data_IF_658187962945
#
_entry.id   IF_658187962945
#
_cell.length_a   1.000
_cell.length_b   1.000
_cell.length_c   1.000
_cell.angle_alpha   90.00
_cell.angle_beta   90.00
_cell.angle_gamma   90.00
#
_symmetry.space_group_name_H-M   'P 1'
#
loop_
_entity.id
_entity.type
_entity.pdbx_description
1 polymer ?
#
# COMPACT_ATOMS: atom_id res chain seq x y z
N UNK A 1 -11.34 19.85 -1.73
CA UNK A 1 -9.91 20.45 -1.84
C UNK A 1 -9.19 19.56 -2.95
N UNK A 2 -7.76 19.84 -3.53
CA UNK A 2 -7.68 18.84 -5.00
C UNK A 2 -5.99 18.16 -3.87
N UNK A 3 -5.93 17.19 -5.10
CA UNK A 3 -4.62 16.68 -4.74
C UNK A 3 -3.41 17.72 -4.69
N UNK A 4 -3.34 18.72 -5.43
CA UNK A 4 -2.26 19.32 -5.66
C UNK A 4 -2.42 20.72 -4.34
N UNK A 5 -3.23 20.61 -3.86
CA UNK A 5 -3.84 21.50 -2.67
C UNK A 5 -2.95 21.21 -1.40
N UNK A 6 -3.56 20.02 -1.19
CA UNK A 6 -2.75 19.39 0.45
C UNK A 6 -2.34 17.90 -0.31
N UNK A 7 -1.87 17.46 -0.93
CA UNK A 7 -1.26 15.94 -1.29
C UNK A 7 -1.72 14.85 -1.36
N UNK A 8 -3.34 14.53 -1.02
CA UNK A 8 -3.75 13.55 -0.56
C UNK A 8 -5.48 13.96 -1.27
N UNK A 9 -5.90 12.62 -1.50
CA UNK A 9 -6.77 12.61 -2.02
C UNK A 9 -7.97 11.32 -1.44
N UNK A 10 -8.99 11.65 -0.89
CA UNK A 10 -10.21 10.32 -1.06
C UNK A 10 -10.74 10.28 -1.99
N UNK A 11 -10.62 9.01 -2.98
CA UNK A 11 -11.52 8.72 -4.40
C UNK A 11 -12.38 7.44 -4.10
N UNK A 12 -13.62 8.16 -4.29
CA UNK A 12 -14.70 7.52 -3.78
C UNK A 12 -14.99 6.30 -4.80
N UNK A 13 -15.49 5.07 -4.82
CA UNK A 13 -15.66 3.93 -5.70
C UNK A 13 -14.71 4.32 -6.78
N UNK A 14 -13.01 4.01 -6.21
CA UNK A 14 -12.41 4.17 -7.39
C UNK A 14 -12.00 2.55 -7.95
N UNK A 15 -12.58 1.85 -7.82
CA UNK A 15 -13.21 0.37 -7.94
C UNK A 15 -14.11 0.23 -8.05
N UNK A 16 -15.39 -1.22 -8.92
CA UNK A 16 -16.46 -1.59 -8.29
C UNK A 16 -15.57 -2.47 -7.42
N UNK A 17 -17.34 -2.50 -6.15
CA UNK A 17 -17.31 -3.31 -4.76
C UNK A 17 -16.31 -5.28 -5.41
N UNK A 18 -17.56 -5.62 -6.83
CA UNK A 18 -17.36 -6.76 -6.91
C UNK A 18 -15.35 -7.14 -7.71
N UNK A 19 -14.88 -5.68 -7.61
CA UNK A 19 -13.52 -5.96 -8.56
C UNK A 19 -13.13 -6.38 -6.82
N UNK A 20 -13.45 -4.98 -6.02
CA UNK A 20 -12.56 -5.50 -5.00
C UNK A 20 -12.22 -6.31 -4.07
N UNK A 21 -13.67 -7.17 -3.80
CA UNK A 21 -14.27 -8.23 -3.10
C UNK A 21 -13.47 -9.51 -3.99
N UNK A 22 -13.73 -9.78 -5.31
CA UNK A 22 -12.99 -10.53 -5.96
C UNK A 22 -11.74 -10.60 -5.96
N UNK A 23 -10.65 -9.76 -5.39
CA UNK A 23 -9.30 -9.08 -5.72
C UNK A 23 -9.05 -9.75 -4.21
N UNK A 24 -9.83 -9.81 -3.16
CA UNK A 24 -9.43 -9.82 -1.46
C UNK A 24 -9.97 -11.47 -1.37
N UNK A 25 -10.52 -12.19 -2.05
CA UNK A 25 -11.16 -13.29 -2.29
C UNK A 25 -9.64 -13.95 -2.93
N UNK A 26 -9.44 -13.33 -3.85
CA UNK A 26 -7.77 -14.28 -4.69
C UNK A 26 -6.75 -13.87 -3.60
N UNK A 27 -7.41 -13.37 -2.72
CA UNK A 27 -5.87 -12.73 -2.61
C UNK A 27 -5.66 -13.54 -0.78
N UNK A 28 -7.29 -13.86 -0.30
CA UNK A 28 -7.22 -14.52 1.21
C UNK A 28 -6.79 -16.66 0.63
N UNK A 29 -7.74 -16.45 -0.47
CA UNK A 29 -7.20 -18.12 -0.92
C UNK A 29 -5.84 -18.36 -1.10
N UNK A 30 -5.30 -17.30 -1.76
CA UNK A 30 -3.42 -17.36 -2.24
C UNK A 30 -2.66 -17.42 -0.54
N UNK A 31 -2.94 -16.70 0.72
CA UNK A 31 -3.05 -16.82 1.89
C UNK A 31 -2.83 -17.98 2.22
N UNK A 32 -3.91 -18.74 2.37
CA UNK A 32 -4.34 -19.89 3.02
C UNK A 32 -3.42 -21.05 2.27
N UNK A 33 -3.28 -21.02 0.56
CA UNK A 33 -2.86 -21.80 -0.15
C UNK A 33 -1.09 -22.27 0.50
N UNK A 34 -0.79 -20.81 0.26
CA UNK A 34 0.81 -20.45 0.36
C UNK A 34 1.08 -20.99 2.03
N UNK A 35 0.13 -20.71 2.98
CA UNK A 35 0.84 -21.32 4.16
C UNK A 35 0.75 -22.90 4.01
N UNK A 36 0.15 -23.35 3.90
CA UNK A 36 -0.21 -24.87 3.63
C UNK A 36 0.89 -25.69 3.14
N UNK A 37 1.30 -24.86 1.96
CA UNK A 37 2.56 -25.44 0.81
C UNK A 37 3.71 -24.82 2.12
N UNK A 38 3.78 -24.07 2.38
CA UNK A 38 4.89 -23.60 3.06
C UNK A 38 4.93 -25.18 4.57
N UNK A 39 3.66 -25.13 5.42
CA UNK A 39 3.88 -25.63 6.50
C UNK A 39 3.75 -27.49 6.37
N UNK A 40 3.52 -27.44 5.18
CA UNK A 40 4.00 -29.35 4.74
C UNK A 40 4.82 -29.55 3.19
N UNK A 41 6.13 -28.37 3.72
CA UNK A 41 6.82 -28.43 2.44
C UNK A 41 6.82 -28.76 1.09
N UNK A 42 5.59 -28.60 0.77
CA UNK A 42 5.26 -28.52 -0.73
C UNK A 42 5.97 -27.87 -1.61
N UNK A 43 6.61 -26.55 -0.96
CA UNK A 43 7.11 -25.50 -1.78
C UNK A 43 7.77 -24.84 -0.75
N UNK A 44 9.76 -24.47 -0.86
CA UNK A 44 10.26 -23.89 -0.27
C UNK A 44 9.77 -21.89 -0.26
N UNK A 45 9.63 -21.53 1.13
CA UNK A 45 9.49 -20.41 1.33
C UNK A 45 9.80 -19.12 -0.35
N UNK A 46 8.98 -18.48 -0.85
CA UNK A 46 9.67 -17.61 -2.33
C UNK A 46 8.78 -16.27 -1.96
N UNK A 47 9.44 -15.18 -2.59
CA UNK A 47 8.92 -13.87 -2.51
C UNK A 47 7.52 -13.82 -3.58
N UNK A 48 7.56 -14.21 -4.31
CA UNK A 48 6.48 -14.54 -5.72
C UNK A 48 5.46 -15.18 -5.01
N UNK A 49 5.33 -16.05 -4.09
CA UNK A 49 4.05 -16.51 -3.34
C UNK A 49 3.97 -15.72 -2.04
N UNK A 50 4.56 -15.05 -1.64
CA UNK A 50 4.17 -13.95 -0.49
C UNK A 50 4.99 -14.31 0.62
N UNK A 51 4.95 -13.43 1.78
CA UNK A 51 5.50 -13.45 3.06
C UNK A 51 5.02 -13.31 4.52
N UNK A 52 5.16 -13.80 5.42
CA UNK A 52 4.85 -13.18 6.47
C UNK A 52 5.85 -12.58 7.74
N UNK A 53 7.25 -12.60 7.15
CA UNK A 53 8.53 -12.10 7.72
C UNK A 53 8.91 -10.54 7.43
N UNK A 54 7.82 -9.93 6.75
CA UNK A 54 7.55 -8.16 6.96
C UNK A 54 8.00 -7.75 7.80
N UNK A 55 9.18 -6.83 8.61
CA UNK A 55 9.40 -6.40 9.40
C UNK A 55 8.29 -5.47 10.12
N UNK A 56 7.77 -4.38 8.57
CA UNK A 56 7.02 -3.24 9.49
C UNK A 56 5.76 -3.79 10.07
N UNK A 57 5.24 -4.95 9.62
CA UNK A 57 4.32 -5.55 10.51
C UNK A 57 4.30 -7.49 9.91
N UNK A 58 5.22 -7.57 11.38
CA UNK A 58 5.28 -8.95 11.54
C UNK A 58 4.75 -9.95 11.90
N UNK A 59 4.65 -11.19 11.33
CA UNK A 59 3.51 -12.31 11.14
C UNK A 59 2.12 -11.70 10.84
N UNK A 60 2.31 -10.95 9.79
CA UNK A 60 1.21 -10.57 8.45
C UNK A 60 1.76 -10.91 7.28
N UNK A 61 0.39 -11.55 6.51
CA UNK A 61 0.38 -12.08 4.92
C UNK A 61 0.76 -11.01 4.03
N UNK A 62 1.60 -11.07 3.47
CA UNK A 62 1.70 -9.66 2.42
C UNK A 62 2.59 -10.22 0.93
N UNK A 63 2.54 -9.64 0.00
CA UNK A 63 2.72 -10.08 -0.83
C UNK A 63 2.93 -8.73 -2.43
N UNK A 64 4.39 -8.54 -2.34
CA UNK A 64 5.16 -7.52 -3.45
C UNK A 64 4.84 -7.88 -4.38
N UNK A 65 4.66 -7.31 -5.43
CA UNK A 65 4.52 -7.42 -7.69
C UNK A 65 3.33 -8.87 -7.48
N UNK A 66 2.38 -9.36 -6.99
CA UNK A 66 1.61 -10.17 -7.28
C UNK A 66 1.32 -9.67 -8.96
N UNK A 67 0.72 -10.78 -9.51
CA UNK A 67 0.38 -10.73 -11.11
C UNK A 67 -1.01 -9.97 -10.98
N UNK A 68 -1.69 -10.17 -10.29
CA UNK A 68 -3.35 -8.97 -9.97
C UNK A 68 -3.37 -8.27 -9.45
N UNK A 69 -2.25 -8.25 -8.74
CA UNK A 69 -1.94 -6.37 -7.61
C UNK A 69 -1.33 -5.55 -8.69
N UNK A 70 -0.09 -6.08 -9.44
CA UNK A 70 0.20 -5.54 -10.52
C UNK A 70 -0.19 -4.76 -12.21
N UNK A 71 -1.96 -6.18 -12.08
CA UNK A 71 -2.25 -6.04 -12.91
C UNK A 71 -3.52 -4.84 -13.01
N UNK A 72 -3.84 -4.79 -11.45
CA UNK A 72 -4.16 -3.68 -10.70
C UNK A 72 -3.37 -2.08 -10.81
N UNK A 73 -2.17 -1.92 -10.42
CA UNK A 73 -1.47 -1.10 -10.65
C UNK A 73 -1.89 -1.11 -11.96
N UNK A 74 -1.52 -1.12 -13.18
CA UNK A 74 -1.83 -0.56 -14.50
C UNK A 74 -3.21 0.01 -14.76
N UNK A 75 -4.20 -1.02 -14.24
CA UNK A 75 -5.44 -0.83 -14.61
C UNK A 75 -5.83 0.44 -13.60
N UNK A 76 -5.44 0.90 -12.98
CA UNK A 76 -5.50 2.28 -11.93
C UNK A 76 -4.76 3.30 -12.20
N UNK A 77 -4.03 3.22 -12.99
CA UNK A 77 -2.55 4.15 -13.37
C UNK A 77 -3.67 5.50 -14.03
N UNK A 78 -4.75 5.38 -14.76
CA UNK A 78 -5.17 6.40 -15.62
C UNK A 78 -6.17 7.34 -14.74
N UNK A 79 -6.79 6.45 -13.65
CA UNK A 79 -7.15 6.98 -12.43
C UNK A 79 -6.12 7.96 -11.33
N UNK A 80 -5.34 7.50 -11.41
CA UNK A 80 -3.87 7.81 -10.71
C UNK A 80 -3.81 9.36 -11.10
N UNK A 81 -3.40 9.27 -12.64
CA UNK A 81 -3.14 10.59 -13.19
C UNK A 81 -4.25 11.43 -13.50
N UNK A 82 -5.57 11.30 -13.60
CA UNK A 82 -6.52 12.05 -13.54
C UNK A 82 -6.86 12.34 -12.26
N UNK A 83 -6.23 12.18 -11.10
CA UNK A 83 -6.88 12.40 -9.84
C UNK A 83 -5.69 13.51 -8.95
N UNK A 84 -3.98 12.90 -9.39
CA UNK A 84 -2.99 13.77 -8.91
C UNK A 84 -2.74 15.00 -9.93
N UNK A 85 -3.01 15.10 -11.12
CA UNK A 85 -2.85 16.10 -11.70
C UNK A 85 -1.86 15.93 -12.86
N UNK A 86 -1.06 14.67 -12.65
CA UNK A 86 0.66 14.32 -12.57
C UNK A 86 0.67 13.40 -14.03
N UNK A 87 1.93 12.97 -14.27
CA UNK A 87 1.93 12.14 -15.65
C UNK A 87 2.81 11.13 -14.71
N UNK A 88 2.00 10.16 -14.54
CA UNK A 88 2.62 8.92 -13.95
C UNK A 88 3.43 7.72 -14.38
N UNK A 89 4.14 6.98 -13.90
CA UNK A 89 4.57 5.36 -14.08
C UNK A 89 4.57 4.37 -13.35
N UNK A 90 3.95 3.32 -12.98
CA UNK A 90 4.27 2.88 -11.99
C UNK A 90 4.99 2.07 -11.64
N UNK A 91 5.56 1.71 -10.78
CA UNK A 91 6.45 1.01 -9.59
C UNK A 91 6.32 -0.18 -9.40
N UNK A 92 5.82 -0.36 -8.04
CA UNK A 92 5.23 -1.58 -7.84
C UNK A 92 3.85 -1.40 -7.19
N UNK A 93 2.73 -2.90 -7.06
CA UNK A 93 2.07 -3.06 -6.32
C UNK A 93 2.79 -3.91 -4.92
N UNK A 94 1.81 -3.64 -3.72
CA UNK A 94 1.81 -3.97 -2.50
C UNK A 94 0.82 -4.62 -1.85
N UNK A 95 0.49 -5.84 -1.46
CA UNK A 95 -1.12 -5.86 -0.95
C UNK A 95 -0.33 -6.70 0.62
N UNK A 96 -1.46 -6.70 1.82
CA UNK A 96 -1.38 -7.55 2.83
C UNK A 96 -3.00 -7.40 3.20
N UNK A 97 -2.91 -8.56 3.93
CA UNK A 97 -4.13 -9.21 4.97
C UNK A 97 -3.99 -8.89 6.25
N UNK A 98 -4.51 -7.80 7.03
CA UNK A 98 -3.95 -7.77 8.06
C UNK A 98 -5.45 -8.49 9.31
N UNK A 99 -4.93 -8.38 10.46
CA UNK A 99 -5.44 -8.96 10.95
C UNK A 99 -5.24 -8.71 12.67
N UNK A 100 -5.97 -8.53 13.72
CA UNK A 100 -6.32 -8.17 14.80
C UNK A 100 -4.77 -8.07 15.86
N UNK A 101 -4.88 -6.56 16.14
CA UNK A 101 -3.39 -6.49 16.71
C UNK A 101 -2.48 -5.86 16.06
N UNK A 102 -2.78 -5.76 14.49
CA UNK A 102 -1.83 -4.93 13.38
C UNK A 102 -1.66 -3.89 13.61
N UNK A 103 -0.44 -3.11 13.57
CA UNK A 103 -0.42 -1.34 13.71
C UNK A 103 0.43 -1.42 12.44
N UNK A 104 0.08 0.12 11.73
CA UNK A 104 1.29 0.44 10.73
C UNK A 104 1.57 1.91 11.55
N UNK A 105 2.87 2.16 12.02
CA UNK A 105 3.45 2.95 12.56
C UNK A 105 3.39 4.14 11.92
N UNK A 106 3.57 5.06 12.53
CA UNK A 106 3.82 6.68 11.56
C UNK A 106 5.13 6.86 10.76
N UNK A 107 4.73 7.04 9.46
CA UNK A 107 6.20 6.58 8.99
C UNK A 107 5.70 7.46 7.03
N UNK A 108 6.97 8.03 6.64
CA UNK A 108 6.95 8.20 5.03
C UNK A 108 7.54 7.08 4.33
N UNK A 109 6.77 6.77 3.21
CA UNK A 109 7.58 5.91 2.39
C UNK A 109 8.70 6.29 1.56
N UNK A 110 9.15 5.65 0.64
CA UNK A 110 10.50 5.37 -0.01
C UNK A 110 10.51 6.09 -1.32
N UNK A 111 11.57 6.43 -2.20
CA UNK A 111 11.18 7.17 -3.35
C UNK A 111 10.40 6.20 -4.09
N UNK A 112 10.61 5.19 -4.24
CA UNK A 112 9.53 4.22 -5.45
C UNK A 112 8.02 4.69 -5.04
N UNK A 113 7.91 5.27 -4.18
CA UNK A 113 6.60 5.36 -3.44
C UNK A 113 5.74 6.76 -3.53
N UNK A 114 6.57 7.72 -3.96
CA UNK A 114 6.65 8.80 -4.41
C UNK A 114 4.88 9.53 -4.41
N UNK A 115 4.09 8.54 -4.73
CA UNK A 115 2.44 9.34 -5.69
C UNK A 115 1.98 7.42 -5.19
N UNK A 116 1.21 7.40 -3.89
CA UNK A 116 1.18 6.01 -3.63
C UNK A 116 -0.39 6.27 -3.30
N UNK A 117 -1.17 4.95 -3.53
CA UNK A 117 -2.69 4.78 -2.76
C UNK A 117 -2.70 3.89 -2.04
N UNK A 118 -3.63 3.75 -1.16
CA UNK A 118 -3.94 2.48 -0.07
C UNK A 118 -5.36 2.70 -0.63
N UNK A 119 -6.51 1.34 -1.43
CA UNK A 119 -6.94 0.78 -1.88
C UNK A 119 -7.53 -0.18 -0.73
N UNK A 120 -8.71 0.51 -0.50
CA UNK A 120 -9.53 -0.85 0.52
C UNK A 120 -10.34 -2.24 -0.40
N UNK A 121 -10.04 -3.84 -0.34
CA UNK A 121 -10.08 -4.59 -0.85
C UNK A 121 -11.31 -5.11 0.14
N UNK A 122 -11.39 -4.90 1.20
CA UNK A 122 -12.91 -5.17 2.19
C UNK A 122 -12.13 -6.00 3.48
N UNK A 123 -12.96 -6.41 4.24
CA UNK A 123 -12.84 -6.85 5.64
C UNK A 123 -13.18 -6.15 6.33
N UNK A 124 -13.03 -6.02 7.59
CA UNK A 124 -13.22 -5.18 8.65
C UNK A 124 -13.01 -3.56 8.63
N UNK A 125 -13.35 -2.33 9.48
CA UNK A 125 -12.97 -1.06 8.91
C UNK A 125 -12.33 -0.93 10.14
N UNK A 126 -11.35 -0.10 8.96
CA UNK A 126 -10.08 0.17 9.37
C UNK A 126 -9.33 1.59 9.38
N UNK A 127 -9.20 2.74 9.92
CA UNK A 127 -9.20 3.77 9.52
C UNK A 127 -7.24 3.92 8.92
N UNK A 128 -6.84 5.17 8.09
CA UNK A 128 -5.84 5.53 8.23
C UNK A 128 -5.61 7.05 8.29
N UNK A 129 -4.37 7.53 8.99
CA UNK A 129 -4.06 8.47 9.79
C UNK A 129 -3.40 9.30 8.21
N UNK A 130 -3.48 10.30 8.08
CA UNK A 130 -2.37 11.05 7.25
C UNK A 130 -2.13 12.93 7.88
N UNK A 131 -0.86 12.93 8.33
CA UNK A 131 -0.11 14.74 8.00
C UNK A 131 -0.61 15.03 7.19
N UNK A 132 -1.44 16.09 6.34
CA UNK A 132 -0.96 16.61 5.56
C UNK A 132 -0.16 17.97 5.33
N UNK A 133 0.68 18.22 6.55
CA UNK A 133 1.66 19.18 6.90
C UNK A 133 2.93 19.23 6.43
N UNK A 134 2.71 17.82 6.24
CA UNK A 134 4.09 17.21 5.42
C UNK A 134 5.68 17.36 6.21
N UNK A 135 5.06 18.36 7.50
CA UNK A 135 6.32 17.65 8.90
C UNK A 135 6.85 16.57 8.88
N UNK A 136 8.65 16.55 9.13
CA UNK A 136 8.83 15.39 9.62
C UNK A 136 8.85 15.47 11.17
N UNK A 137 7.88 14.51 11.43
CA UNK A 137 7.55 14.32 12.95
C UNK A 137 7.81 12.74 13.37
N UNK A 138 8.78 12.30 12.38
CA UNK A 138 9.20 10.85 13.51
C UNK A 138 10.40 10.92 14.07
N UNK A 139 10.95 10.66 14.79
CA UNK A 139 12.18 10.42 15.28
C UNK A 139 12.66 8.89 15.05
N UNK A 140 12.00 7.81 15.64
CA UNK A 140 12.45 6.41 15.49
C UNK A 140 11.17 6.09 14.76
N UNK A 141 11.20 4.83 14.10
CA UNK A 141 9.90 4.50 13.17
C UNK A 141 9.79 3.45 14.36
N UNK A 142 10.55 2.75 14.64
CA UNK A 142 10.67 1.04 14.90
C UNK A 142 10.06 1.17 16.13
N UNK A 143 10.31 2.01 16.74
CA UNK A 143 10.20 2.32 18.15
C UNK A 143 9.19 3.04 18.49
N UNK A 144 8.14 3.69 16.98
CA UNK A 144 7.20 4.72 16.73
C UNK A 144 7.38 5.64 17.65
N UNK A 145 8.12 6.30 17.66
CA UNK A 145 8.97 7.70 18.63
C UNK A 145 8.38 8.72 17.70
N UNK A 146 7.98 9.64 17.78
CA UNK A 146 7.40 10.81 17.49
C UNK A 146 7.58 11.95 17.92
N UNK A 147 7.85 13.20 17.48
CA UNK A 147 7.94 14.83 18.40
C UNK A 147 6.43 14.68 19.27
N UNK A 148 6.38 15.33 20.38
CA UNK A 148 5.10 15.78 21.26
C UNK A 148 4.39 16.16 20.51
N UNK A 149 4.54 17.86 20.05
CA UNK A 149 3.45 18.15 19.48
C UNK A 149 3.30 17.82 17.95
N UNK A 150 3.35 16.42 17.62
CA UNK A 150 3.09 16.26 16.10
C UNK A 150 1.81 15.79 15.88
N UNK A 151 1.15 16.47 14.64
CA UNK A 151 -0.11 16.50 14.44
C UNK A 151 -0.99 15.36 14.18
N UNK A 152 -2.01 15.48 15.10
CA UNK A 152 -3.08 14.12 15.38
C UNK A 152 -3.31 13.54 13.68
N UNK A 153 -2.94 14.25 12.51
CA UNK A 153 -3.63 13.80 11.31
C UNK A 153 -4.74 13.99 10.58
N UNK A 154 -5.29 13.50 9.82
CA UNK A 154 -6.53 13.56 9.07
C UNK A 154 -7.09 12.08 9.64
N UNK A 155 -8.42 11.92 10.42
CA UNK A 155 -8.41 10.33 10.00
C UNK A 155 -9.01 9.87 8.75
N UNK A 156 -8.77 8.89 7.83
CA UNK A 156 -9.51 8.09 6.61
C UNK A 156 -9.89 7.31 6.83
N UNK A 157 -11.46 6.95 6.83
CA UNK A 157 -11.89 5.69 6.53
C UNK A 157 -12.86 5.62 5.38
N UNK A 158 -12.49 4.57 4.83
CA UNK A 158 -12.49 3.87 3.36
C UNK A 158 -13.27 2.76 3.27
N UNK A 159 -14.53 3.33 2.61
CA UNK A 159 -14.88 1.62 2.14
C UNK A 159 -14.48 0.91 1.01
N UNK A 160 -15.22 -0.21 0.76
CA UNK A 160 -14.76 -1.33 0.39
C UNK A 160 -15.18 -0.57 -1.34
N UNK A 161 -13.61 -0.62 -2.45
CA UNK A 161 -13.18 0.10 -3.60
C UNK A 161 -12.90 1.53 -3.37
N UNK A 162 -13.17 2.02 -2.38
CA UNK A 162 -12.54 3.47 -1.81
C UNK A 162 -10.78 3.42 -2.23
N UNK A 163 -10.37 4.68 -2.52
CA UNK A 163 -9.08 4.80 -2.59
C UNK A 163 -8.79 6.04 -1.84
N UNK A 164 -8.05 6.10 -0.99
CA UNK A 164 -7.13 7.07 -0.67
C UNK A 164 -5.45 7.52 -1.75
N UNK A 165 -5.56 8.45 -2.28
CA UNK A 165 -4.04 8.89 -3.07
C UNK A 165 -3.46 9.95 -2.22
N UNK A 166 -2.32 9.72 -2.35
CA UNK A 166 -1.68 10.64 -1.08
C UNK A 166 0.20 10.95 -1.86
N UNK A 167 1.15 11.94 -1.37
CA UNK A 167 2.46 11.86 -1.35
C UNK A 167 3.06 11.25 -0.28
N UNK A 168 3.51 10.20 -1.12
CA UNK A 168 3.76 9.01 0.20
C UNK A 168 5.27 9.28 0.60
N UNK A 169 6.11 9.86 -0.38
CA UNK A 169 7.22 10.47 0.14
C UNK A 169 7.55 11.73 1.00
N UNK A 170 6.08 12.33 0.66
CA UNK A 170 5.52 14.02 1.67
C UNK A 170 5.40 14.12 3.02
N UNK A 171 4.04 12.55 3.09
CA UNK A 171 3.55 13.02 4.10
C UNK A 171 3.65 12.14 4.98
N UNK A 172 3.43 11.66 6.16
CA UNK A 172 3.60 10.98 7.26
C UNK A 172 2.02 10.44 7.58
N UNK A 173 1.85 9.25 7.25
CA UNK A 173 1.35 8.11 7.72
C UNK A 173 1.17 7.12 8.32
N UNK A 174 -0.13 6.48 8.97
CA UNK A 174 0.05 5.34 9.75
C UNK A 174 -1.86 5.10 9.72
N UNK A 175 -1.33 3.74 11.00
CA UNK A 175 -2.70 2.84 11.77
C UNK A 175 -2.72 2.72 12.51
N UNK A 176 -3.35 2.91 13.27
CA UNK A 176 -3.82 2.69 14.42
C UNK A 176 -3.84 1.40 15.15
N UNK A 177 -3.37 0.19 16.02
CA UNK A 177 -3.87 -0.91 16.57
C UNK A 177 -5.80 -1.40 15.63
N UNK A 178 -5.33 -2.52 15.26
CA UNK A 178 -6.82 -2.99 14.41
C UNK A 178 -6.96 -3.99 15.45
N UNK A 179 -8.29 -3.58 15.74
CA UNK A 179 -9.36 -4.52 16.98
C UNK A 179 -10.13 -5.32 15.45
N UNK A 180 -10.48 -5.19 14.08
CA UNK A 180 -11.23 -6.12 13.75
C UNK A 180 -10.41 -7.55 13.48
N UNK A 181 -11.30 -8.23 12.72
CA UNK A 181 -10.78 -9.80 12.72
C UNK A 181 -9.79 -10.04 11.36
N UNK A 182 -9.84 -8.95 9.60
CA UNK A 182 -9.13 -8.73 8.82
C UNK A 182 -9.71 -7.33 8.10
N UNK A 183 -8.56 -7.40 7.14
CA UNK A 183 -8.65 -6.09 6.82
C UNK A 183 -7.64 -6.36 5.75
N UNK A 184 -8.28 -6.38 4.04
CA UNK A 184 -7.32 -6.07 2.83
C UNK A 184 -6.89 -4.81 2.17
N UNK A 185 -5.90 -4.79 2.38
CA UNK A 185 -5.37 -3.46 1.60
C UNK A 185 -4.59 -3.66 0.28
N UNK A 186 -4.42 -2.85 -0.53
CA UNK A 186 -3.56 -3.09 -1.83
C UNK A 186 -2.73 -1.45 -1.88
N UNK A 187 -1.38 -1.78 -2.09
CA UNK A 187 -0.92 -0.04 -2.56
C UNK A 187 -0.15 -0.08 -3.46
N UNK A 188 -0.49 0.80 -4.36
CA UNK A 188 -0.22 0.69 -5.76
C UNK A 188 0.72 1.78 -5.72
N UNK A 189 2.27 2.26 -6.19
CA UNK A 189 2.87 3.10 -6.24
C UNK A 189 3.13 3.29 -7.40
N UNK A 190 3.68 4.40 -7.83
CA UNK A 190 3.87 5.29 -9.12
C UNK A 190 4.91 6.31 -8.38
N UNK A 191 5.65 7.06 -9.88
CA UNK A 191 6.55 7.70 -9.74
C UNK A 191 6.01 8.87 -10.83
N UNK A 192 6.21 10.31 -10.54
CA UNK A 192 6.05 11.09 -11.53
C UNK A 192 7.17 11.09 -12.68
N UNK A 193 6.87 11.29 -14.08
CA UNK A 193 7.51 10.82 -14.96
C UNK A 193 8.64 11.90 -15.06
N UNK A 194 8.36 13.19 -15.10
CA UNK A 194 9.49 14.06 -14.88
C UNK A 194 9.51 14.78 -14.00
N UNK A 195 9.46 13.52 -12.83
CA UNK A 195 10.29 13.87 -11.12
C UNK A 195 11.47 13.58 -10.94
N UNK A 196 12.16 13.53 -9.66
CA UNK A 196 13.53 12.97 -9.47
C UNK A 196 13.49 11.36 -9.31
N UNK A 197 12.88 10.88 -9.34
CA UNK A 197 12.93 9.34 -9.00
C UNK A 197 12.21 8.30 -10.34
N UNK A 198 11.51 8.52 -11.29
CA UNK A 198 11.01 7.84 -11.99
C UNK A 198 11.87 7.04 -13.31
N UNK A 199 13.29 7.43 -13.69
CA UNK A 199 14.44 6.80 -14.56
C UNK A 199 15.04 5.36 -13.43
N UNK A 200 14.78 5.67 -12.00
CA UNK A 200 15.81 4.54 -11.35
C UNK A 200 14.84 3.73 -10.37
N UNK A 201 13.06 4.14 -10.84
CA UNK A 201 12.08 3.47 -10.17
C UNK A 201 11.74 2.60 -10.67
N UNK A 202 11.54 3.24 -12.07
CA UNK A 202 10.26 2.35 -13.06
C UNK A 202 10.20 0.62 -12.83
N UNK A 203 8.97 0.20 -12.72
CA UNK A 203 9.00 -1.06 -12.12
C UNK A 203 9.69 -1.28 -10.58
N UNK A 204 10.40 -0.40 -9.71
CA UNK A 204 10.95 -0.76 -8.94
C UNK A 204 11.92 -1.25 -9.30
N UNK A 205 12.92 -1.03 -10.14
CA UNK A 205 14.53 -1.20 -10.71
C UNK A 205 13.96 -2.95 -11.56
N UNK A 206 13.01 -3.25 -11.45
CA UNK A 206 12.45 -4.82 -12.10
C UNK A 206 12.76 -4.44 -13.57
N UNK A 207 12.98 -5.91 -14.66
CA UNK A 207 12.87 -5.46 -16.41
C UNK A 207 11.24 -5.55 -16.09
N UNK A 208 10.29 -5.63 -15.47
CA UNK A 208 8.92 -5.80 -15.72
C UNK A 208 8.31 -5.93 -14.55
N UNK A 209 6.70 -5.66 -14.46
CA UNK A 209 5.70 -5.79 -13.62
C UNK A 209 5.58 -7.69 -13.47
N UNK A 210 5.12 -7.62 -12.86
CA UNK A 210 5.11 -9.45 -11.65
C UNK A 210 5.97 -10.01 -11.55
N UNK A 211 7.56 -9.51 -11.60
CA UNK A 211 8.52 -9.89 -11.43
C UNK A 211 8.72 -9.90 -9.41
N UNK A 212 9.35 -10.89 -8.58
CA UNK A 212 10.05 -10.74 -7.35
C UNK A 212 11.05 -9.33 -7.28
N UNK A 213 11.00 -8.60 -6.45
CA UNK A 213 11.79 -7.23 -5.84
C UNK A 213 13.11 -8.10 -5.67
N UNK A 214 13.36 -9.20 -6.18
CA UNK A 214 15.12 -9.57 -6.46
C UNK A 214 15.68 -10.00 -7.79
N UNK A 215 14.62 -9.18 -8.40
CA UNK A 215 14.89 -9.88 -10.02
C UNK A 215 15.06 -8.27 -9.96
N UNK A 216 16.58 -7.39 -10.88
CA UNK A 216 16.61 -6.38 -10.89
C UNK A 216 17.86 -6.28 -11.80
#
# INVERSE_FOLDING_TARGET
MTFQQQKYQVIKKATSYELANFILNYFLLKKDAVRYMYQNNIHAQSPILGTWTDQQIPNTYSCYGDFVMDTLLVKMLPVMKKHSGLDLCPTYSYARAYKKGDELKRHKDRPSCEISCTLNLGGDPWPIFIDGTGSNNVIDEYKNIHKPNAPAGTKVLLEVGDMLVYSGCELEHWREPFDGNICGQVFLHYNHVNGPFADKNRFDGRPMLGLPSSVK
#
